data_IF_543432023418
#
_entry.id   IF_543432023418
#
_cell.length_a   1.000
_cell.length_b   1.000
_cell.length_c   1.000
_cell.angle_alpha   90.00
_cell.angle_beta   90.00
_cell.angle_gamma   90.00
#
_symmetry.space_group_name_H-M   'P 1'
#
loop_
_entity.id
_entity.type
_entity.pdbx_description
1 polymer ?
#
# COMPACT_ATOMS: atom_id res chain seq x y z
N UNK A 1 -7.41 4.15 11.25
CA UNK A 1 -8.14 4.62 10.35
C UNK A 1 -7.72 3.22 9.58
N UNK A 2 -8.88 2.86 8.84
CA UNK A 2 -9.27 1.31 8.53
C UNK A 2 -8.85 1.44 6.93
N UNK A 3 -7.60 0.53 6.71
CA UNK A 3 -6.83 1.06 5.19
C UNK A 3 -7.61 0.02 4.06
N UNK A 4 -8.42 0.95 3.68
CA UNK A 4 -9.89 0.36 2.88
C UNK A 4 -8.58 0.12 1.20
N UNK A 5 -7.73 0.88 0.90
CA UNK A 5 -6.85 0.24 -0.52
C UNK A 5 -6.10 -0.63 -0.30
N UNK A 6 -5.56 -1.19 0.82
CA UNK A 6 -4.99 -2.20 1.20
C UNK A 6 -6.33 -3.67 1.06
N UNK A 7 -7.22 -3.51 1.92
CA UNK A 7 -8.68 -4.47 1.95
C UNK A 7 -8.64 -4.61 0.65
N UNK A 8 -8.97 -3.99 -0.32
CA UNK A 8 -9.37 -4.57 -1.48
C UNK A 8 -8.18 -4.89 -2.12
N UNK A 9 -6.77 -5.01 -2.22
CA UNK A 9 -6.33 -5.18 -2.82
C UNK A 9 -6.17 -6.57 -2.44
N UNK A 10 -6.01 -7.05 -0.85
CA UNK A 10 -6.12 -8.35 -0.08
C UNK A 10 -7.48 -9.18 -0.61
N UNK A 11 -8.72 -8.56 -0.93
CA UNK A 11 -9.68 -9.41 -1.17
C UNK A 11 -9.34 -9.68 -2.49
N UNK A 12 -8.62 -8.89 -3.05
CA UNK A 12 -8.35 -9.14 -4.46
C UNK A 12 -7.04 -10.40 -4.89
N UNK A 13 -6.31 -10.68 -3.80
CA UNK A 13 -5.83 -11.30 -3.42
C UNK A 13 -5.76 -12.66 -3.02
N UNK A 14 -4.94 -13.48 -3.05
CA UNK A 14 -4.92 -15.05 -2.33
C UNK A 14 -4.53 -14.80 -0.85
N UNK A 15 -4.13 -13.63 -0.39
CA UNK A 15 -3.71 -13.26 0.93
C UNK A 15 -4.99 -12.60 2.06
N UNK A 16 -6.23 -12.77 1.23
CA UNK A 16 -7.46 -12.81 2.01
C UNK A 16 -7.79 -13.94 2.88
N UNK A 17 -7.27 -13.96 4.44
CA UNK A 17 -7.66 -14.96 5.23
C UNK A 17 -7.26 -14.60 6.57
N UNK A 18 -6.19 -16.20 6.96
CA UNK A 18 -5.14 -16.14 7.72
C UNK A 18 -4.24 -15.14 7.89
N UNK A 19 -3.81 -15.08 6.79
CA UNK A 19 -2.45 -13.31 6.80
C UNK A 19 -2.89 -12.13 6.74
N UNK A 20 -4.17 -11.66 6.93
CA UNK A 20 -4.40 -10.36 6.09
C UNK A 20 -4.32 -9.57 7.88
N UNK A 21 -4.34 -10.06 9.40
CA UNK A 21 -3.99 -9.46 10.02
C UNK A 21 -2.80 -8.94 9.92
N UNK A 22 -1.71 -9.76 9.94
CA UNK A 22 -0.23 -9.61 9.70
C UNK A 22 -0.14 -9.06 9.08
N UNK A 23 -0.75 -8.68 7.72
CA UNK A 23 -0.35 -8.36 6.41
C UNK A 23 -0.69 -6.70 6.83
N UNK A 24 -1.78 -6.49 7.63
CA UNK A 24 -2.36 -5.53 7.63
C UNK A 24 -1.67 -4.99 8.63
N UNK A 25 -0.70 -5.11 9.98
CA UNK A 25 0.64 -4.98 10.76
C UNK A 25 1.48 -4.47 9.75
N UNK A 26 2.00 -5.25 8.94
CA UNK A 26 3.56 -5.26 8.12
C UNK A 26 2.95 -4.06 7.16
N UNK A 27 1.92 -3.37 6.91
CA UNK A 27 1.63 -2.42 6.31
C UNK A 27 1.84 -0.69 7.11
N UNK A 28 0.90 -1.02 8.53
CA UNK A 28 1.76 -0.03 9.18
C UNK A 28 2.71 0.42 9.77
N UNK A 29 3.47 -0.90 10.09
CA UNK A 29 5.55 -0.86 9.61
C UNK A 29 5.90 0.14 8.59
N UNK A 30 5.05 -0.25 7.21
CA UNK A 30 5.43 0.01 6.24
C UNK A 30 5.12 1.71 5.89
N UNK A 31 4.18 2.08 6.41
CA UNK A 31 3.40 3.60 6.35
C UNK A 31 4.33 4.10 7.94
N UNK A 32 5.14 3.94 9.03
CA UNK A 32 5.77 4.35 9.96
C UNK A 32 7.56 4.52 9.25
N UNK A 33 7.89 3.20 8.88
CA UNK A 33 9.27 2.99 8.70
C UNK A 33 9.04 2.15 7.67
N UNK A 34 9.26 2.89 6.12
CA UNK A 34 9.42 1.39 5.02
C UNK A 34 10.71 0.93 5.55
N UNK A 35 11.69 1.17 5.83
CA UNK A 35 12.76 0.40 5.78
C UNK A 35 12.99 -0.75 6.78
N UNK A 36 11.68 -0.76 7.87
CA UNK A 36 11.15 -1.77 8.53
C UNK A 36 10.89 -2.93 7.51
N UNK A 37 10.53 -2.81 6.50
CA UNK A 37 10.22 -4.01 5.43
C UNK A 37 10.72 -4.11 4.49
N UNK A 38 10.56 -5.59 4.49
CA UNK A 38 11.15 -6.38 3.06
C UNK A 38 10.84 -6.00 1.84
N UNK A 39 11.73 -5.40 0.95
CA UNK A 39 11.84 -4.94 -0.54
C UNK A 39 10.87 -5.38 -1.12
N UNK A 40 10.15 -6.71 -1.15
CA UNK A 40 9.47 -7.22 -1.76
C UNK A 40 7.69 -6.79 -1.66
N UNK A 41 7.73 -6.76 0.17
CA UNK A 41 6.54 -5.74 0.10
C UNK A 41 6.24 -4.65 0.32
N UNK A 42 7.70 -3.76 0.30
CA UNK A 42 7.84 -2.25 0.55
C UNK A 42 7.21 -2.25 -1.84
N UNK A 43 7.34 -2.51 -2.24
CA UNK A 43 7.18 -2.28 -3.67
C UNK A 43 5.77 -2.67 -3.85
N UNK A 44 4.92 -4.00 -3.37
CA UNK A 44 3.77 -4.18 -3.38
C UNK A 44 2.64 -3.06 -2.56
N UNK A 45 3.86 -2.46 -1.21
CA UNK A 45 2.88 -1.38 -1.02
C UNK A 45 2.83 0.09 -1.35
N UNK A 46 3.59 0.30 -2.72
CA UNK A 46 3.85 1.29 -2.91
C UNK A 46 2.86 1.42 -4.26
N UNK A 47 2.71 0.04 -4.95
CA UNK A 47 2.11 0.26 -6.01
C UNK A 47 0.49 -0.02 -5.19
N UNK A 48 -0.37 0.15 -4.28
CA UNK A 48 -1.21 0.44 -3.30
C UNK A 48 -1.70 1.65 -3.79
N UNK A 49 -2.84 2.10 -4.27
CA UNK A 49 -3.49 3.13 -4.50
C UNK A 49 -4.10 4.05 -3.00
N UNK A 50 -3.47 5.24 -2.90
CA UNK A 50 -3.04 5.51 -1.13
C UNK A 50 -1.60 5.68 -0.73
N UNK A 51 -0.55 4.89 -0.67
CA UNK A 51 0.36 5.24 0.10
C UNK A 51 1.57 5.92 -0.07
N UNK A 52 1.25 6.94 -1.08
CA UNK A 52 1.92 8.20 -1.56
C UNK A 52 2.63 7.72 -2.92
N UNK A 53 2.45 7.78 -3.79
CA UNK A 53 2.40 8.13 -5.38
C UNK A 53 1.46 9.05 -5.87
N UNK A 54 1.65 10.20 -5.69
CA UNK A 54 1.01 11.32 -6.37
C UNK A 54 1.76 11.00 -7.97
N UNK A 55 1.43 9.99 -8.98
CA UNK A 55 1.86 10.25 -9.91
C UNK A 55 0.50 10.47 -10.55
N UNK A 56 0.03 11.29 -10.22
CA UNK A 56 -1.30 12.54 -11.06
C UNK A 56 -0.69 13.89 -10.73
N UNK A 57 0.84 14.43 -10.69
CA UNK A 57 0.55 15.97 -11.00
C UNK A 57 0.80 15.91 -12.55
N UNK A 58 -0.39 15.65 -13.29
CA UNK A 58 -0.47 16.42 -14.33
C UNK A 58 0.20 17.69 -14.44
N UNK A 59 1.20 18.03 -14.99
CA UNK A 59 1.41 19.51 -15.17
C UNK A 59 -0.09 19.89 -15.41
N UNK A 60 -0.19 21.13 -14.91
CA UNK A 60 -0.81 22.14 -15.05
C UNK A 60 -0.18 22.90 -16.43
N UNK A 61 -0.28 22.49 -17.87
CA UNK A 61 0.16 23.38 -18.71
C UNK A 61 -0.80 24.44 -19.21
N UNK A 62 -0.59 25.72 -18.91
CA UNK A 62 -1.54 26.34 -18.98
C UNK A 62 -1.16 26.88 -20.75
N UNK A 63 -1.39 26.42 -21.77
CA UNK A 63 -1.71 27.15 -22.87
C UNK A 63 -3.33 27.38 -23.53
#
# INVERSE_FOLDING_TARGET
MQNSALKAWLDSSYLSGANQSWIEQLYEDFLTDPDSVDANWRSTFQQLPGTGSQTGSIPFKNA
#
